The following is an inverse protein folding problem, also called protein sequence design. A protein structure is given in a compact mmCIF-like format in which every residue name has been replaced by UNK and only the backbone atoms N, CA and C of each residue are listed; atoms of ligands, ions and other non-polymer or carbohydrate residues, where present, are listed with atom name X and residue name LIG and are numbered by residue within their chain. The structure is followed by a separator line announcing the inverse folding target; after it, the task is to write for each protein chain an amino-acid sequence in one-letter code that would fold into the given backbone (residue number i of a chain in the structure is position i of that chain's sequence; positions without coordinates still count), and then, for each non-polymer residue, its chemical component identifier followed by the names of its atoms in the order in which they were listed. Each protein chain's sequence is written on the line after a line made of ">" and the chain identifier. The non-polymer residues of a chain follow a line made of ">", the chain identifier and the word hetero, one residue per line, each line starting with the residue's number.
data_IF_834435836639
#
_entry.id   IF_834435836639
#
_cell.length_a   1.000
_cell.length_b   1.000
_cell.length_c   1.000
_cell.angle_alpha   90.00
_cell.angle_beta   90.00
_cell.angle_gamma   90.00
#
_symmetry.space_group_name_H-M   'P 1'
#
loop_
_entity.id
_entity.type
_entity.pdbx_description
1 polymer ?
#
# COMPACT_ATOMS: atom_id res chain seq x y z
N UNK A 1 22.24 4.75 -18.94
CA UNK A 1 22.33 3.47 -19.28
C UNK A 1 22.44 2.59 -18.33
N UNK A 2 21.73 1.48 -18.46
CA UNK A 2 21.34 0.32 -17.63
C UNK A 2 21.49 0.33 -16.09
N UNK A 3 20.30 0.63 -15.58
CA UNK A 3 19.64 -0.17 -14.60
C UNK A 3 18.11 -0.81 -14.81
N UNK A 4 17.80 -1.80 -15.88
CA UNK A 4 16.87 -2.65 -15.46
C UNK A 4 16.73 -3.81 -15.28
N UNK A 5 16.79 -4.30 -13.85
CA UNK A 5 17.25 -5.83 -13.49
C UNK A 5 17.01 -6.06 -12.03
N UNK A 6 16.12 -5.34 -11.23
CA UNK A 6 16.11 -6.02 -9.98
C UNK A 6 15.09 -6.37 -9.07
N UNK A 7 13.95 -5.96 -9.69
CA UNK A 7 12.40 -5.94 -9.63
C UNK A 7 11.46 -7.63 -9.54
N UNK A 8 12.16 -8.70 -9.92
CA UNK A 8 11.91 -9.63 -10.44
C UNK A 8 11.75 -11.13 -9.66
N UNK A 9 13.20 -10.69 -8.96
CA UNK A 9 13.39 -11.53 -7.95
C UNK A 9 13.17 -11.82 -6.38
N UNK A 10 12.36 -11.17 -5.96
CA UNK A 10 11.68 -11.69 -4.63
C UNK A 10 10.53 -12.10 -4.16
N UNK A 11 10.12 -12.33 -5.49
CA UNK A 11 8.30 -12.57 -5.12
C UNK A 11 8.42 -14.08 -5.11
N UNK A 12 9.74 -14.62 -5.58
CA UNK A 12 9.78 -16.27 -5.44
C UNK A 12 10.66 -17.05 -4.27
N UNK A 13 10.94 -16.38 -3.26
CA UNK A 13 11.50 -16.11 -2.09
C UNK A 13 10.55 -16.49 -0.99
N UNK A 14 9.54 -16.11 -1.10
CA UNK A 14 8.45 -15.77 0.13
C UNK A 14 7.23 -17.46 0.09
N UNK A 15 7.69 -17.86 -0.95
CA UNK A 15 6.25 -18.85 -1.27
C UNK A 15 6.87 -20.41 -1.02
N UNK A 16 7.88 -20.62 0.09
CA UNK A 16 8.82 -21.67 0.14
C UNK A 16 8.95 -22.39 1.60
N UNK A 17 9.21 -21.12 2.52
CA UNK A 17 9.22 -21.70 4.05
C UNK A 17 8.07 -21.78 5.29
N UNK A 18 6.94 -21.82 4.45
CA UNK A 18 5.97 -21.85 5.00
C UNK A 18 5.68 -23.83 5.69
N UNK A 19 6.11 -24.62 4.87
CA UNK A 19 6.30 -26.39 5.05
C UNK A 19 7.00 -26.58 5.78
N UNK A 20 8.21 -25.92 6.13
CA UNK A 20 9.91 -26.44 6.69
C UNK A 20 9.92 -26.61 8.02
N UNK A 21 8.85 -25.94 8.77
CA UNK A 21 9.04 -25.81 10.29
C UNK A 21 7.87 -26.37 11.04
N UNK A 22 7.36 -27.19 10.79
CA UNK A 22 6.34 -28.13 11.14
C UNK A 22 7.12 -29.45 11.89
N UNK A 23 7.47 -28.92 12.85
CA UNK A 23 8.51 -29.79 13.78
C UNK A 23 7.46 -30.65 14.84
N UNK A 24 6.39 -31.90 14.60
CA UNK A 24 5.38 -32.39 15.82
C UNK A 24 6.35 -32.51 17.25
N UNK A 25 6.31 -31.09 18.23
CA UNK A 25 6.71 -31.82 19.74
C UNK A 25 6.68 -30.71 19.92
N UNK A 26 6.69 -29.47 19.93
CA UNK A 26 6.29 -28.39 20.74
C UNK A 26 4.82 -27.87 21.50
N UNK A 27 4.66 -27.69 22.08
CA UNK A 27 3.28 -27.04 22.91
C UNK A 27 3.08 -25.65 22.15
N UNK A 28 1.63 -25.07 21.86
CA UNK A 28 1.54 -24.32 20.77
C UNK A 28 2.55 -23.22 21.57
N UNK A 29 3.55 -22.56 20.84
CA UNK A 29 3.96 -20.96 21.16
C UNK A 29 3.24 -20.31 20.90
N UNK A 30 2.76 -19.32 22.27
CA UNK A 30 1.49 -18.50 21.64
C UNK A 30 1.98 -18.10 20.43
N UNK A 31 0.57 -18.15 19.54
CA UNK A 31 1.06 -17.38 18.19
C UNK A 31 1.35 -16.36 17.74
N UNK A 32 2.65 -16.03 17.71
CA UNK A 32 3.71 -14.82 17.40
C UNK A 32 2.79 -14.06 16.06
N UNK A 33 2.17 -14.31 15.46
CA UNK A 33 1.81 -13.58 14.19
C UNK A 33 1.14 -14.49 13.16
N UNK A 34 0.63 -13.84 12.03
CA UNK A 34 0.62 -14.74 10.72
C UNK A 34 1.37 -14.08 9.69
N UNK A 35 1.35 -14.55 8.87
CA UNK A 35 1.63 -14.07 7.19
C UNK A 35 0.28 -13.74 6.56
N UNK A 36 -0.07 -12.63 5.83
CA UNK A 36 -0.61 -12.42 5.04
C UNK A 36 -0.61 -11.57 3.44
N UNK A 37 -0.67 -11.83 2.38
CA UNK A 37 -1.60 -11.12 1.30
C UNK A 37 -2.48 -10.45 1.16
N UNK A 38 -2.75 -10.06 0.00
CA UNK A 38 -3.84 -8.90 -0.24
C UNK A 38 -3.94 -8.12 -1.37
N UNK A 39 -4.98 -7.61 -1.41
CA UNK A 39 -5.38 -6.59 -2.45
C UNK A 39 -6.14 -5.16 -2.40
N UNK A 40 -5.69 -4.52 -3.00
CA UNK A 40 -6.47 -2.95 -3.00
C UNK A 40 -6.84 -2.32 -3.94
N UNK A 41 -8.49 -1.94 -4.00
CA UNK A 41 -8.35 -1.37 -5.32
C UNK A 41 -9.19 0.45 -4.80
N UNK A 42 -8.11 1.32 -5.74
CA UNK A 42 -8.59 2.58 -5.44
C UNK A 42 -10.09 2.89 -5.73
N UNK A 43 -11.00 3.66 -5.41
CA UNK A 43 -12.04 3.74 -6.83
C UNK A 43 -12.18 5.34 -6.31
N UNK A 44 -11.15 6.02 -5.68
CA UNK A 44 -10.68 7.83 -5.90
C UNK A 44 -9.98 8.26 -5.66
N UNK A 45 -8.92 8.55 -6.59
CA UNK A 45 -7.63 9.22 -6.25
C UNK A 45 -7.45 10.60 -7.10
N UNK A 46 -6.80 11.38 -6.13
CA UNK A 46 -6.62 12.36 -6.21
C UNK A 46 -4.79 12.49 -6.14
N UNK A 47 -3.96 14.15 -6.89
CA UNK A 47 -3.18 14.25 -6.61
C UNK A 47 -2.79 15.94 -6.68
N UNK A 48 -2.13 16.15 -5.64
CA UNK A 48 -1.92 17.73 -5.23
C UNK A 48 -0.47 18.33 -6.29
N UNK A 49 -0.30 18.68 -7.07
CA UNK A 49 1.07 19.42 -7.14
C UNK A 49 1.45 20.88 -6.57
N UNK A 50 2.25 21.32 -5.45
CA UNK A 50 2.72 21.95 -5.03
C UNK A 50 3.95 22.63 -5.68
N UNK A 51 4.15 24.11 -6.15
CA UNK A 51 5.80 24.29 -6.52
C UNK A 51 6.00 24.98 -5.16
N UNK A 52 6.79 25.24 -4.48
CA UNK A 52 7.55 25.90 -3.49
C UNK A 52 6.45 26.14 -2.33
N UNK A 53 5.53 25.46 -1.97
CA UNK A 53 4.48 26.16 -1.41
C UNK A 53 3.08 26.51 -2.25
N UNK A 54 3.24 26.22 -2.91
CA UNK A 54 2.06 26.46 -3.84
C UNK A 54 1.07 26.08 -4.81
N UNK A 55 0.53 25.82 -4.44
CA UNK A 55 -0.39 24.71 -4.89
C UNK A 55 -0.24 25.66 -6.81
N UNK A 56 -0.41 24.42 -8.05
CA UNK A 56 -0.10 24.88 -8.87
C UNK A 56 -1.20 24.56 -10.07
N UNK A 57 -1.45 23.23 -9.67
CA UNK A 57 -3.02 22.44 -10.10
C UNK A 57 -3.62 20.90 -9.28
N UNK A 58 -4.91 20.81 -8.63
CA UNK A 58 -5.43 20.05 -8.82
C UNK A 58 -5.91 18.86 -9.43
N UNK A 59 -6.21 17.70 -9.68
CA UNK A 59 -6.97 17.38 -10.14
C UNK A 59 -7.38 15.98 -9.57
N UNK A 60 -8.87 16.01 -9.55
CA UNK A 60 -9.48 14.24 -9.18
C UNK A 60 -10.00 13.43 -10.04
N UNK A 61 -9.61 12.42 -10.08
CA UNK A 61 -10.48 11.38 -11.43
C UNK A 61 -10.97 9.94 -10.65
N UNK A 62 -12.18 10.04 -10.86
CA UNK A 62 -12.95 8.90 -10.41
C UNK A 62 -12.53 7.79 -11.54
N UNK A 63 -12.09 8.16 -12.77
CA UNK A 63 -11.89 6.90 -13.82
C UNK A 63 -11.34 6.02 -13.75
N UNK A 64 -9.66 6.03 -13.64
CA UNK A 64 -9.00 5.27 -13.44
C UNK A 64 -8.85 4.38 -11.93
N UNK A 65 -9.48 3.32 -12.32
CA UNK A 65 -8.63 2.35 -11.22
C UNK A 65 -7.36 2.20 -10.66
N UNK A 66 -7.02 2.61 -9.70
CA UNK A 66 -5.82 2.46 -8.73
C UNK A 66 -5.24 0.78 -8.17
N UNK A 67 -4.41 -0.04 -8.13
CA UNK A 67 -4.16 -1.04 -7.19
C UNK A 67 -3.34 -1.29 -6.97
N UNK A 68 -3.23 -2.21 -5.65
CA UNK A 68 -1.81 -2.61 -5.08
C UNK A 68 -2.28 -3.99 -4.45
N UNK A 69 -0.89 -4.47 -4.70
CA UNK A 69 -0.89 -5.60 -4.18
C UNK A 69 0.34 -5.35 -2.30
N UNK A 70 -0.21 -6.37 -1.66
CA UNK A 70 0.73 -6.35 -0.67
C UNK A 70 0.57 -7.65 0.05
N UNK A 71 1.98 -7.83 0.62
CA UNK A 71 2.81 -8.73 1.44
C UNK A 71 3.27 -8.66 2.83
N UNK A 72 2.76 -9.25 4.08
CA UNK A 72 3.13 -8.49 5.25
C UNK A 72 3.32 -9.56 5.95
N UNK A 73 3.72 -9.37 7.72
CA UNK A 73 3.49 -10.43 8.24
C UNK A 73 2.78 -9.10 9.58
N UNK A 74 1.56 -10.24 9.82
CA UNK A 74 1.00 -9.45 11.47
C UNK A 74 1.04 -10.11 12.85
N UNK A 75 2.07 -9.16 13.34
CA UNK A 75 2.58 -9.61 15.14
C UNK A 75 1.21 -9.74 15.66
N UNK A 76 0.58 -10.95 16.87
CA UNK A 76 0.11 -10.81 18.23
C UNK A 76 0.57 -10.31 18.82
N UNK A 77 0.30 -8.77 19.39
CA UNK A 77 1.06 -7.96 20.18
C UNK A 77 0.24 -8.08 21.69
N UNK A 78 -1.23 -8.11 21.54
CA UNK A 78 -2.06 -8.34 22.45
C UNK A 78 -3.98 -8.83 21.59
N UNK A 79 -4.75 -9.36 22.25
CA UNK A 79 -5.66 -9.79 22.23
C UNK A 79 -6.60 -8.57 21.13
N UNK A 80 -6.33 -7.87 21.37
CA UNK A 80 -7.11 -6.54 21.09
C UNK A 80 -6.08 -5.25 20.32
N UNK A 81 -4.64 -5.81 20.40
CA UNK A 81 -3.88 -5.06 19.37
C UNK A 81 -2.63 -5.60 18.61
N UNK A 82 -2.76 -5.66 17.34
CA UNK A 82 -1.48 -6.21 16.33
C UNK A 82 -0.85 -5.00 15.57
N UNK A 83 0.15 -5.65 15.14
CA UNK A 83 1.56 -4.77 14.73
C UNK A 83 1.43 -5.37 13.24
N UNK A 84 1.37 -4.79 12.00
CA UNK A 84 1.33 -5.37 10.83
C UNK A 84 2.75 -4.78 10.63
N UNK A 85 3.64 -5.55 9.32
CA UNK A 85 4.82 -4.89 8.86
C UNK A 85 4.43 -5.52 6.82
N UNK A 86 4.37 -4.45 6.25
CA UNK A 86 4.13 -5.04 5.13
C UNK A 86 4.84 -3.91 3.76
N UNK A 87 4.72 -4.72 2.87
CA UNK A 87 5.53 -4.41 1.76
C UNK A 87 4.16 -4.43 0.53
N UNK A 88 4.15 -3.25 -0.31
CA UNK A 88 3.58 -2.64 -1.19
C UNK A 88 3.62 -2.79 -2.43
N UNK A 89 3.42 -2.98 -3.34
CA UNK A 89 3.59 -2.69 -4.93
C UNK A 89 2.62 -1.59 -5.54
N UNK A 90 2.42 -0.71 -5.94
CA UNK A 90 1.36 0.18 -6.35
C UNK A 90 1.52 0.35 -7.42
N UNK A 91 0.51 0.63 -7.96
CA UNK A 91 -0.08 1.38 -9.77
C UNK A 91 -0.90 2.32 -9.10
N UNK A 92 -0.25 3.59 -9.49
CA UNK A 92 -1.14 4.79 -9.55
C UNK A 92 -1.82 4.68 -10.52
N UNK A 93 -3.22 4.84 -10.78
CA UNK A 93 -4.02 5.36 -12.11
C UNK A 93 -3.37 6.14 -12.53
N UNK A 94 -3.71 6.12 -13.97
CA UNK A 94 -3.46 7.63 -14.72
C UNK A 94 -4.18 8.62 -14.47
N UNK A 95 -3.30 9.62 -14.39
CA UNK A 95 -4.05 11.47 -14.20
C UNK A 95 -4.10 12.20 -15.35
N UNK A 96 -5.03 12.61 -15.86
CA UNK A 96 -5.13 13.15 -17.05
C UNK A 96 -4.73 14.80 -16.58
N UNK A 97 -3.91 15.61 -16.62
CA UNK A 97 -3.58 17.17 -16.48
C UNK A 97 -4.05 17.55 -17.82
N UNK A 98 -5.36 18.27 -17.90
CA UNK A 98 -5.58 18.63 -19.02
C UNK A 98 -5.36 17.70 -20.50
N UNK A 99 -6.03 18.32 -22.04
CA UNK A 99 -5.71 17.42 -22.77
C UNK A 99 -4.23 17.14 -22.87
N UNK A 100 -3.35 17.82 -22.60
CA UNK A 100 -1.72 17.90 -23.41
C UNK A 100 -0.85 17.12 -22.17
N UNK A 101 -0.93 16.51 -21.27
CA UNK A 101 0.06 16.28 -20.35
C UNK A 101 -0.38 14.60 -19.24
N UNK A 102 -0.02 13.43 -19.52
CA UNK A 102 -0.72 12.21 -18.23
C UNK A 102 0.50 12.22 -17.95
N UNK A 103 0.04 11.68 -16.19
CA UNK A 103 0.80 11.25 -15.07
C UNK A 103 0.42 9.81 -14.72
N UNK A 104 1.33 9.32 -14.91
CA UNK A 104 1.00 7.51 -14.57
C UNK A 104 2.02 7.18 -13.54
N UNK A 105 2.23 6.28 -12.87
CA UNK A 105 3.14 5.67 -11.96
C UNK A 105 3.05 4.69 -11.34
N UNK A 106 4.35 4.10 -10.34
CA UNK A 106 4.38 2.96 -9.57
C UNK A 106 5.20 3.50 -8.45
N UNK A 107 4.93 2.38 -7.46
CA UNK A 107 5.37 2.97 -6.30
C UNK A 107 5.44 1.62 -5.02
N UNK A 108 6.45 1.19 -4.13
CA UNK A 108 6.68 -0.11 -3.34
C UNK A 108 6.88 1.28 -2.42
N UNK A 109 6.60 0.33 -1.06
CA UNK A 109 6.38 1.01 -0.06
C UNK A 109 6.56 -0.19 1.42
N UNK A 110 7.00 0.41 1.97
CA UNK A 110 7.77 -0.46 3.29
C UNK A 110 6.60 -0.05 4.33
N UNK A 111 5.13 -0.84 4.52
CA UNK A 111 4.74 0.45 5.97
C UNK A 111 4.24 -0.47 7.37
N UNK A 112 4.25 0.14 8.26
CA UNK A 112 3.77 -0.38 9.64
C UNK A 112 2.63 0.09 9.93
N UNK A 113 1.92 -0.78 10.43
CA UNK A 113 0.09 -0.70 10.55
C UNK A 113 0.04 -1.26 11.91
N UNK A 114 -0.34 -0.45 12.94
CA UNK A 114 -0.96 -0.74 14.19
C UNK A 114 -2.47 -1.06 13.85
N UNK A 115 -2.75 -2.50 14.26
CA UNK A 115 -4.35 -2.34 14.03
C UNK A 115 -5.05 -2.45 15.75
N UNK A 116 -6.31 -2.04 15.65
CA UNK A 116 -6.78 -2.01 17.43
C UNK A 116 -8.04 -3.01 16.98
N UNK A 117 -8.66 -4.09 17.97
CA UNK A 117 -9.72 -4.57 17.25
C UNK A 117 -10.25 -4.49 18.05
N UNK A 118 -12.01 -4.33 18.09
CA UNK A 118 -13.24 -3.78 18.53
C UNK A 118 -14.05 -5.77 18.47
N UNK A 119 -13.70 -6.22 19.60
CA UNK A 119 -14.71 -7.34 19.43
C UNK A 119 -16.09 -7.66 19.21
N UNK A 120 -17.01 -8.43 18.49
CA UNK A 120 -17.98 -8.37 18.46
C UNK A 120 -18.71 -9.92 18.83
N UNK A 121 -20.16 -9.60 18.76
CA UNK A 121 -20.40 -11.33 19.25
C UNK A 121 -20.98 -11.84 17.68
N UNK A 122 -20.80 -10.92 16.61
CA UNK A 122 -20.46 -11.65 15.37
C UNK A 122 -19.76 -11.30 14.44
N UNK A 123 -19.11 -10.16 14.63
CA UNK A 123 -18.10 -9.66 13.57
C UNK A 123 -17.06 -8.90 14.46
N UNK A 124 -16.01 -8.79 14.38
CA UNK A 124 -14.71 -8.64 14.87
C UNK A 124 -14.08 -7.11 13.63
N UNK A 125 -14.78 -6.12 14.71
CA UNK A 125 -14.32 -4.55 13.88
C UNK A 125 -13.03 -3.91 14.16
N UNK A 126 -12.33 -3.51 12.91
CA UNK A 126 -10.99 -2.81 13.90
C UNK A 126 -10.73 -1.03 12.90
N UNK A 127 -9.75 -0.69 13.13
CA UNK A 127 -9.07 0.42 12.67
C UNK A 127 -7.64 -0.12 12.99
N UNK A 128 -7.49 0.47 11.79
CA UNK A 128 -5.23 0.60 11.55
C UNK A 128 -4.88 1.95 10.88
N UNK A 129 -3.40 2.10 11.55
CA UNK A 129 -3.36 3.28 11.02
C UNK A 129 -1.88 2.91 10.19
N UNK A 130 -1.73 2.95 9.31
CA UNK A 130 -0.57 2.52 8.27
C UNK A 130 0.79 4.54 8.08
N UNK A 131 1.67 4.03 8.22
CA UNK A 131 2.94 4.91 8.22
C UNK A 131 3.78 4.15 7.39
N UNK A 132 4.18 4.38 5.94
CA UNK A 132 5.50 3.61 5.41
C UNK A 132 6.30 4.99 4.83
N UNK A 133 7.67 4.08 4.12
CA UNK A 133 8.23 5.34 3.47
C UNK A 133 8.93 3.99 2.09
N UNK A 134 8.96 4.50 1.00
CA UNK A 134 8.90 4.14 -0.17
C UNK A 134 10.00 4.65 -1.10
N UNK A 135 10.02 4.04 -2.88
CA UNK A 135 10.07 4.77 -3.59
C UNK A 135 9.23 4.74 -4.46
N UNK A 136 9.13 6.07 -5.20
CA UNK A 136 7.66 6.41 -6.50
C UNK A 136 8.74 6.80 -7.75
N UNK A 137 8.37 6.21 -8.71
CA UNK A 137 8.51 6.32 -9.99
C UNK A 137 7.10 6.86 -10.58
N UNK A 138 7.53 7.83 -10.88
CA UNK A 138 6.35 8.61 -12.03
C UNK A 138 6.76 9.10 -13.18
N UNK A 139 5.89 8.85 -14.16
CA UNK A 139 6.09 9.18 -16.00
C UNK A 139 5.18 10.25 -15.72
N UNK A 140 5.78 11.42 -16.47
CA UNK A 140 4.99 12.27 -17.24
C UNK A 140 5.29 12.08 -18.60
N UNK A 141 4.05 11.95 -19.49
CA UNK A 141 3.78 11.94 -20.64
C UNK A 141 3.30 13.07 -21.42
N UNK A 142 4.61 14.08 -22.41
CA UNK A 142 3.77 15.80 -22.56
C UNK A 142 4.15 15.66 -24.26
N UNK A 143 3.38 16.07 -25.24
CA UNK A 143 4.01 16.23 -26.01
C UNK A 143 5.01 14.92 -27.28
N UNK A 144 4.27 13.79 -26.50
CA UNK A 144 5.09 12.66 -27.49
C UNK A 144 6.30 12.35 -26.61
N UNK A 145 6.65 13.15 -25.75
CA UNK A 145 8.40 12.93 -24.81
C UNK A 145 7.98 11.99 -23.36
N UNK A 146 8.56 11.23 -22.74
CA UNK A 146 8.49 10.63 -21.31
C UNK A 146 9.80 11.04 -21.41
N UNK A 147 8.72 11.58 -19.30
CA UNK A 147 11.01 11.36 -18.77
C UNK A 147 10.01 11.34 -17.35
N UNK A 148 10.92 9.78 -16.78
CA UNK A 148 10.60 9.25 -15.66
C UNK A 148 11.76 9.26 -14.14
N UNK A 149 11.29 9.65 -13.35
CA UNK A 149 11.80 9.85 -12.17
C UNK A 149 11.72 8.93 -11.38
N UNK A 150 12.51 8.80 -10.09
CA UNK A 150 12.21 7.97 -9.04
C UNK A 150 12.83 8.35 -7.81
N UNK A 151 11.55 8.56 -7.22
CA UNK A 151 12.47 9.41 -5.84
C UNK A 151 11.60 8.81 -4.55
N UNK A 152 12.10 8.78 -2.91
CA UNK A 152 11.73 8.47 -1.94
C UNK A 152 10.62 9.28 -1.13
N UNK A 153 9.35 8.81 -1.27
CA UNK A 153 8.54 9.67 -0.70
C UNK A 153 8.33 8.65 0.71
N UNK A 154 7.02 9.34 1.23
CA UNK A 154 6.07 8.50 2.80
C UNK A 154 5.16 8.71 2.24
N UNK A 155 4.20 8.05 3.50
CA UNK A 155 2.76 7.40 3.41
C UNK A 155 2.29 7.46 4.85
N UNK A 156 0.95 8.09 4.47
CA UNK A 156 0.32 7.83 5.63
C UNK A 156 -1.19 7.50 5.77
N UNK A 157 -1.64 6.58 6.41
CA UNK A 157 -3.58 6.05 6.51
C UNK A 157 -4.03 5.64 7.66
N UNK A 158 -5.12 5.55 7.12
CA UNK A 158 -6.21 5.06 8.26
C UNK A 158 -7.13 3.84 7.57
N UNK A 159 -7.27 2.91 8.06
CA UNK A 159 -8.16 2.12 7.91
C UNK A 159 -8.99 1.26 8.95
N UNK A 160 -10.50 1.07 8.16
CA UNK A 160 -11.66 0.49 8.96
C UNK A 160 -12.07 -0.84 8.29
N UNK A 161 -12.47 -1.67 9.04
CA UNK A 161 -12.44 -3.44 8.66
C UNK A 161 -13.21 -4.08 9.79
N UNK A 162 -13.52 -5.28 8.78
CA UNK A 162 -13.70 -6.37 9.82
C UNK A 162 -13.18 -7.51 9.08
N UNK A 163 -12.93 -8.37 10.57
CA UNK A 163 -12.55 -9.90 10.27
C UNK A 163 -13.39 -10.37 9.91
N UNK A 164 -13.99 -11.00 8.85
CA UNK A 164 -14.93 -12.09 8.39
C UNK A 164 -14.93 -13.09 8.45
N UNK A 165 -13.48 -13.73 8.15
CA UNK A 165 -13.57 -15.20 8.94
C UNK A 165 -12.04 -15.30 9.84
N UNK A 166 -11.79 -16.12 10.25
CA UNK A 166 -10.06 -16.90 10.50
C UNK A 166 -9.07 -16.17 10.20
N UNK A 167 -9.42 -16.28 8.30
CA UNK A 167 -8.30 -16.17 7.67
C UNK A 167 -8.42 -14.82 6.88
N UNK A 168 -9.79 -13.94 6.62
CA UNK A 168 -10.13 -13.33 5.85
C UNK A 168 -10.71 -12.01 6.48
N UNK A 169 -10.03 -10.60 6.23
CA UNK A 169 -10.21 -9.37 6.79
C UNK A 169 -10.54 -8.42 5.47
N UNK A 170 -11.51 -7.70 5.40
CA UNK A 170 -11.75 -6.48 4.30
C UNK A 170 -11.86 -5.18 5.03
N UNK A 171 -11.48 -4.19 4.20
CA UNK A 171 -11.79 -2.81 5.00
C UNK A 171 -11.72 -1.64 3.88
N UNK A 172 -12.49 -0.96 4.13
CA UNK A 172 -11.85 0.55 3.34
C UNK A 172 -10.94 0.92 3.95
N UNK A 173 -10.17 2.31 3.46
CA UNK A 173 -9.04 2.87 3.70
C UNK A 173 -8.66 4.24 2.96
N UNK A 174 -7.98 4.97 3.49
CA UNK A 174 -7.95 6.25 2.93
C UNK A 174 -6.15 6.85 3.39
N UNK A 175 -5.15 6.84 2.51
CA UNK A 175 -3.90 6.99 2.31
C UNK A 175 -3.23 8.45 1.46
N UNK A 176 -2.51 8.86 2.16
CA UNK A 176 -1.77 10.25 1.42
C UNK A 176 -0.68 9.69 1.19
N UNK A 177 0.02 10.13 0.02
CA UNK A 177 1.81 9.65 0.26
C UNK A 177 2.13 11.18 -0.49
N UNK A 178 3.34 11.11 -0.29
CA UNK A 178 4.18 12.47 -1.21
C UNK A 178 5.54 12.42 -0.86
N UNK A 179 5.95 12.76 -2.19
CA UNK A 179 7.38 12.56 -3.20
C UNK A 179 7.99 13.88 -3.16
N UNK A 180 8.80 14.62 -3.67
CA UNK A 180 9.47 15.79 -3.70
C UNK A 180 10.11 15.01 -5.12
N UNK A 181 10.13 15.78 -6.44
CA UNK A 181 10.44 15.76 -7.23
C UNK A 181 11.09 17.27 -7.82
N UNK A 182 12.44 17.35 -7.87
CA UNK A 182 12.63 18.86 -8.43
C UNK A 182 11.96 20.22 -7.99
N UNK A 183 12.03 20.04 -6.72
CA UNK A 183 11.02 20.88 -6.10
C UNK A 183 9.77 21.42 -6.24
N UNK A 184 8.93 20.61 -6.63
CA UNK A 184 7.14 20.13 -6.88
C UNK A 184 7.24 18.58 -6.12
N UNK A 185 6.28 19.11 -4.93
CA UNK A 185 5.80 18.57 -4.31
C UNK A 185 4.52 17.66 -4.96
N UNK A 186 4.54 16.04 -4.84
CA UNK A 186 3.50 15.76 -5.63
C UNK A 186 2.71 14.69 -4.18
N UNK A 187 1.56 15.02 -4.41
CA UNK A 187 0.97 14.51 -2.90
C UNK A 187 -0.38 13.35 -3.49
N UNK A 188 -0.17 12.46 -4.11
CA UNK A 188 -1.09 11.36 -3.95
C UNK A 188 -2.33 10.88 -3.25
N UNK A 189 -3.62 10.62 -3.00
CA UNK A 189 -4.42 10.68 -2.12
C UNK A 189 -5.11 9.26 -2.82
N UNK A 190 -5.49 8.62 -2.13
CA UNK A 190 -6.30 7.17 -2.61
C UNK A 190 -7.47 6.59 -1.18
N UNK A 191 -8.61 6.95 -2.04
CA UNK A 191 -9.56 6.37 -1.32
C UNK A 191 -9.71 4.51 -1.44
N UNK A 192 -9.91 3.68 -0.51
CA UNK A 192 -9.62 2.13 -1.78
C UNK A 192 -10.49 1.10 -1.28
N UNK A 193 -10.86 -0.07 -1.33
CA UNK A 193 -11.50 -0.97 -0.80
C UNK A 193 -9.92 -2.29 -0.65
N UNK A 194 -10.16 -2.95 0.84
CA UNK A 194 -9.29 -3.96 0.28
C UNK A 194 -9.70 -5.46 0.78
N UNK A 195 -8.91 -6.50 0.10
CA UNK A 195 -9.24 -7.72 1.24
C UNK A 195 -7.44 -8.07 1.34
N UNK A 196 -7.36 -8.79 2.36
CA UNK A 196 -6.29 -9.60 3.26
C UNK A 196 -7.04 -11.31 3.73
N UNK A 197 -6.09 -11.99 2.92
CA UNK A 197 -5.44 -13.48 3.20
C UNK A 197 -4.61 -13.73 4.29
N UNK A 198 -5.00 -14.27 5.59
CA UNK A 198 -3.96 -14.90 6.05
C UNK A 198 -3.92 -16.07 6.50
N UNK A 199 -2.49 -16.72 6.58
CA UNK A 199 -1.85 -18.13 6.42
C UNK A 199 -1.89 -18.63 7.64
#
# INVERSE_FOLDING_TARGET
>A
MKIRMVALSFFTAFGISSQALANDNEKPSKDLGSFYTGVDIGFYNETELEYRGSAIEDSSDLSDLSYNLVGGYEFNTHDVVKLGVEAEYRKIGKVNFSDVMDIEGQAFFLNVKPKFIVKGDVLDLYVSLLAGIGSMDMEARAFGTSDSKSEVGYQVGGEFGAIVTDNIDIHVGYRFAQVEIESIDVSPQTAYLSARYHF
#
